data_IF_105767022261
#
_entry.id   IF_105767022261
#
_cell.length_a   1.000
_cell.length_b   1.000
_cell.length_c   1.000
_cell.angle_alpha   90.00
_cell.angle_beta   90.00
_cell.angle_gamma   90.00
#
_symmetry.space_group_name_H-M   'P 1'
#
loop_
_entity.id
_entity.type
_entity.pdbx_description
1 polymer ?
#
# COMPACT_ATOMS: atom_id res chain seq x y z
N UNK A 1 -9.17 18.48 16.90
CA UNK A 1 -10.58 18.59 16.62
C UNK A 1 -10.88 17.53 15.43
N UNK A 2 -11.52 16.78 15.79
CA UNK A 2 -12.16 15.55 15.12
C UNK A 2 -13.79 15.77 14.33
N UNK A 3 -13.78 16.12 13.05
CA UNK A 3 -14.88 16.05 12.44
C UNK A 3 -15.55 14.53 11.87
N UNK A 4 -16.66 14.66 12.06
CA UNK A 4 -17.58 13.72 12.07
C UNK A 4 -18.14 13.58 10.13
N UNK A 5 -17.30 12.93 9.47
CA UNK A 5 -17.54 12.49 8.24
C UNK A 5 -18.79 11.97 8.11
N UNK A 6 -20.02 12.48 7.13
CA UNK A 6 -21.53 11.75 6.98
C UNK A 6 -20.86 10.83 5.84
N UNK A 7 -20.10 10.47 5.58
CA UNK A 7 -19.20 9.16 4.90
C UNK A 7 -19.64 7.69 5.46
N UNK A 8 -20.12 6.74 5.28
CA UNK A 8 -19.17 5.62 5.96
C UNK A 8 -18.19 4.79 5.09
N UNK A 9 -17.57 5.25 4.57
CA UNK A 9 -16.73 4.53 3.52
C UNK A 9 -15.20 5.34 3.38
N UNK A 10 -14.56 5.21 3.83
CA UNK A 10 -13.37 5.55 4.01
C UNK A 10 -12.45 5.12 2.56
N UNK A 11 -11.47 6.36 2.07
CA UNK A 11 -10.29 6.12 1.18
C UNK A 11 -9.93 3.99 1.36
N UNK A 12 -10.30 2.88 0.30
CA UNK A 12 -9.62 2.21 0.39
C UNK A 12 -8.30 1.79 -0.45
N UNK A 13 -7.60 2.73 -0.34
CA UNK A 13 -6.30 2.64 -0.94
C UNK A 13 -6.34 0.92 -1.59
N UNK A 14 -6.92 0.71 -2.93
CA UNK A 14 -5.94 -0.31 -3.14
C UNK A 14 -4.67 -0.19 -4.04
N UNK A 15 -4.02 -0.73 -3.24
CA UNK A 15 -2.62 -0.47 -3.77
C UNK A 15 -2.38 -1.12 -5.16
N UNK A 16 -2.08 -0.18 -6.46
CA UNK A 16 -2.08 -0.53 -7.57
C UNK A 16 -0.88 -1.09 -7.44
N UNK A 17 0.06 -2.03 -6.85
CA UNK A 17 1.50 -2.28 -7.34
C UNK A 17 1.26 -3.91 -8.12
N UNK A 18 1.25 -3.54 -9.23
CA UNK A 18 1.64 -4.86 -10.32
C UNK A 18 3.15 -4.91 -10.76
N UNK A 19 4.21 -5.90 -10.25
CA UNK A 19 5.52 -6.32 -10.66
C UNK A 19 4.95 -7.53 -11.74
N UNK A 20 4.47 -8.13 -12.50
CA UNK A 20 4.05 -9.65 -12.90
C UNK A 20 5.16 -9.66 -13.93
N UNK A 21 6.09 -10.39 -13.46
CA UNK A 21 7.27 -10.46 -14.90
C UNK A 21 6.50 -12.57 -15.28
N UNK A 22 6.29 -12.94 -15.83
CA UNK A 22 6.05 -14.92 -16.20
C UNK A 22 7.09 -15.14 -16.57
N UNK A 23 7.82 -16.24 -15.88
CA UNK A 23 8.58 -17.06 -16.04
C UNK A 23 8.21 -17.72 -17.26
N UNK A 24 9.24 -18.28 -17.99
CA UNK A 24 9.41 -19.22 -18.85
C UNK A 24 8.54 -20.28 -18.76
N UNK A 25 8.66 -20.31 -17.47
CA UNK A 25 7.82 -21.79 -17.19
C UNK A 25 6.18 -21.66 -16.69
N UNK A 26 5.90 -20.63 -16.53
CA UNK A 26 4.44 -20.00 -16.15
C UNK A 26 4.66 -19.99 -14.87
N UNK A 27 5.35 -20.11 -13.84
CA UNK A 27 5.46 -19.58 -12.67
C UNK A 27 5.01 -18.45 -11.80
N UNK A 28 4.62 -17.97 -11.01
CA UNK A 28 4.34 -16.51 -11.02
C UNK A 28 5.29 -16.46 -9.98
N UNK A 29 6.04 -15.34 -10.46
CA UNK A 29 7.29 -14.28 -9.61
C UNK A 29 6.85 -13.58 -9.26
N UNK A 30 7.18 -12.57 -8.40
CA UNK A 30 7.20 -11.38 -8.24
C UNK A 30 8.64 -10.60 -8.22
N UNK A 31 9.21 -9.76 -9.10
CA UNK A 31 10.25 -8.89 -9.42
C UNK A 31 9.72 -7.77 -8.26
N UNK A 32 11.29 -7.28 -8.05
CA UNK A 32 11.21 -6.00 -7.92
C UNK A 32 12.55 -5.04 -7.99
N UNK A 33 12.80 -3.99 -8.15
CA UNK A 33 14.54 -3.67 -8.56
C UNK A 33 14.61 -3.62 -6.96
N UNK A 34 16.35 -3.47 -7.60
CA UNK A 34 17.22 -3.81 -6.56
C UNK A 34 17.33 -2.53 -5.77
N UNK A 35 17.25 -1.78 -6.25
CA UNK A 35 17.37 0.05 -5.33
C UNK A 35 16.27 0.07 -4.43
N UNK A 36 14.62 -0.59 -4.29
CA UNK A 36 13.93 -0.61 -3.39
C UNK A 36 14.09 -1.87 -2.76
N UNK A 37 14.92 -2.92 -2.63
CA UNK A 37 15.31 -3.61 -1.67
C UNK A 37 16.35 -3.30 -0.58
N UNK A 38 15.71 -3.79 0.66
CA UNK A 38 16.66 -3.39 1.53
C UNK A 38 16.16 -4.59 2.97
N UNK A 39 17.67 -5.50 3.03
CA UNK A 39 17.71 -6.38 4.21
C UNK A 39 16.55 -7.48 3.92
N UNK A 40 16.61 -8.07 2.10
CA UNK A 40 16.27 -8.94 1.35
C UNK A 40 14.19 -8.99 1.80
N UNK A 41 14.17 -7.83 2.05
CA UNK A 41 12.56 -7.22 1.99
C UNK A 41 12.38 -5.92 1.03
N UNK A 42 11.16 -5.74 0.46
CA UNK A 42 11.17 -4.43 -0.36
C UNK A 42 10.88 -3.24 0.93
N UNK A 43 11.81 -1.85 0.58
CA UNK A 43 11.06 -0.86 1.17
C UNK A 43 10.41 0.18 0.45
N UNK A 44 9.39 -0.28 0.77
CA UNK A 44 7.96 1.10 0.12
C UNK A 44 7.84 2.19 0.30
N UNK A 45 8.68 2.67 1.17
CA UNK A 45 9.17 4.42 0.59
C UNK A 45 9.64 4.38 -0.59
N UNK A 46 10.75 3.46 -0.87
CA UNK A 46 12.04 3.42 -1.82
C UNK A 46 10.66 3.52 -3.61
N UNK A 47 9.77 2.41 -3.45
CA UNK A 47 8.87 2.08 -4.83
C UNK A 47 8.11 3.26 -5.00
N UNK A 48 8.14 4.58 -4.74
CA UNK A 48 7.04 5.11 -5.61
C UNK A 48 5.69 5.09 -5.71
N UNK A 49 5.10 4.39 -4.78
CA UNK A 49 3.86 3.93 -4.83
C UNK A 49 2.94 5.02 -4.88
N UNK A 50 2.14 4.44 -5.81
CA UNK A 50 0.27 5.41 -5.76
C UNK A 50 -1.09 5.09 -5.74
N UNK A 51 -1.54 5.46 -4.75
CA UNK A 51 -2.83 4.86 -4.39
C UNK A 51 -4.08 5.70 -5.16
N UNK A 52 -4.56 4.61 -5.90
CA UNK A 52 -5.94 5.15 -6.43
C UNK A 52 -7.26 5.54 -5.43
N UNK A 53 -7.99 7.14 -6.00
CA UNK A 53 -8.76 7.38 -5.05
C UNK A 53 -9.86 7.17 -5.92
N UNK A 54 -10.99 5.99 -5.58
CA UNK A 54 -12.18 6.48 -6.40
C UNK A 54 -12.89 7.14 -6.77
N UNK A 55 -13.33 7.98 -5.88
CA UNK A 55 -14.06 8.99 -5.30
C UNK A 55 -13.56 10.29 -6.06
N UNK A 56 -12.34 10.82 -6.17
CA UNK A 56 -12.05 11.74 -6.40
C UNK A 56 -11.04 11.56 -8.22
N UNK A 57 -11.22 10.04 -8.42
CA UNK A 57 -10.92 9.89 -9.84
C UNK A 57 -9.44 10.46 -9.96
N UNK A 58 -8.29 9.95 -8.38
CA UNK A 58 -7.40 11.29 -8.49
C UNK A 58 -5.96 9.59 -8.22
N UNK A 59 -4.56 10.28 -7.91
CA UNK A 59 -3.73 9.30 -7.54
C UNK A 59 -2.92 9.88 -6.70
N UNK A 60 -2.85 9.30 -5.37
CA UNK A 60 -2.07 10.02 -4.79
C UNK A 60 -0.43 8.93 -4.54
N UNK A 61 0.47 10.10 -3.86
CA UNK A 61 2.16 9.30 -3.60
C UNK A 61 1.57 8.71 -2.49
N UNK A 62 2.04 7.88 -2.08
CA UNK A 62 2.24 6.48 -0.53
C UNK A 62 3.78 6.79 -0.62
N UNK A 63 3.78 7.70 1.12
CA UNK A 63 4.90 8.04 1.46
C UNK A 63 5.75 7.39 2.26
N UNK A 64 5.08 7.28 3.73
CA UNK A 64 5.50 6.24 4.05
C UNK A 64 4.81 5.55 5.17
N UNK A 65 5.48 4.53 6.00
CA UNK A 65 4.69 4.05 7.09
C UNK A 65 4.34 4.31 8.23
N UNK A 66 2.53 4.24 8.83
CA UNK A 66 2.57 5.01 10.12
C UNK A 66 1.76 4.51 11.44
N UNK A 67 1.62 3.41 10.56
CA UNK A 67 1.09 1.59 11.61
C UNK A 67 1.42 0.53 11.22
N UNK A 68 0.73 -0.34 12.21
CA UNK A 68 0.98 -2.07 12.34
C UNK A 68 -0.84 -2.09 12.25
N UNK A 69 -1.19 -2.82 10.68
CA UNK A 69 -2.10 -3.42 10.86
C UNK A 69 -2.67 -4.50 11.80
N UNK A 70 -3.93 -4.68 12.27
CA UNK A 70 -3.88 -5.87 12.75
C UNK A 70 -3.56 -5.73 14.15
N UNK A 71 -2.55 -4.68 14.47
CA UNK A 71 -2.10 -4.55 15.64
C UNK A 71 -2.28 -3.22 16.65
N UNK A 72 -1.97 -1.83 16.04
CA UNK A 72 -2.47 -0.87 16.33
C UNK A 72 -3.55 -0.57 16.63
N UNK A 73 -4.65 -1.33 16.36
CA UNK A 73 -6.10 -0.88 16.91
C UNK A 73 -6.55 -2.49 18.32
N UNK A 74 -5.78 -3.12 18.36
CA UNK A 74 -5.80 -3.67 19.23
C UNK A 74 -5.38 -2.78 21.04
N UNK A 75 -4.90 -1.83 20.83
CA UNK A 75 -4.86 -0.85 22.30
C UNK A 75 -6.32 -0.01 22.44
N UNK A 76 -6.96 0.00 21.47
CA UNK A 76 -8.42 0.35 21.35
C UNK A 76 -9.68 -0.41 21.93
N UNK A 77 -8.99 -1.78 22.19
CA UNK A 77 -9.80 -2.68 22.91
C UNK A 77 -10.12 -2.47 23.94
N UNK A 78 -11.39 -1.98 24.66
CA UNK A 78 -11.33 -1.99 26.18
C UNK A 78 -11.49 -3.25 26.40
#
# INVERSE_FOLDING_TARGET
MRTKLKITEGIFPMPVLMVATYNEDNSVNVTADESVMVDGKIDISKVNAIAFDPYAHGYYKVTERVGEAFKDGLKLKK
#
